data_IF_830896012537
#
_entry.id   IF_830896012537
#
_cell.length_a   1.000
_cell.length_b   1.000
_cell.length_c   1.000
_cell.angle_alpha   90.00
_cell.angle_beta   90.00
_cell.angle_gamma   90.00
#
_symmetry.space_group_name_H-M   'P 1'
#
loop_
_entity.id
_entity.type
_entity.pdbx_description
1 polymer ?
#
# COMPACT_ATOMS: atom_id res chain seq x y z
N UNK A 1 8.18 5.96 23.73
CA UNK A 1 6.81 6.01 23.02
C UNK A 1 6.12 5.04 24.12
N UNK A 2 5.15 5.37 24.87
CA UNK A 2 4.35 4.93 26.00
C UNK A 2 3.40 3.14 24.96
N UNK A 3 3.72 2.11 26.04
CA UNK A 3 3.42 1.31 25.60
C UNK A 3 1.78 0.96 25.34
N UNK A 4 1.21 1.68 24.93
CA UNK A 4 -0.59 2.25 25.16
C UNK A 4 -0.88 1.22 23.65
N UNK A 5 -0.24 0.95 22.52
CA UNK A 5 -0.75 0.29 21.20
C UNK A 5 -0.21 -1.15 21.19
N UNK A 6 -0.37 -2.03 22.14
CA UNK A 6 -0.41 -3.42 21.83
C UNK A 6 -0.99 -4.11 20.98
N UNK A 7 -0.56 -4.19 19.66
CA UNK A 7 -2.07 -5.60 18.84
C UNK A 7 -2.68 -6.38 20.01
N UNK A 8 -4.24 -6.98 19.95
CA UNK A 8 -4.11 -7.89 20.46
C UNK A 8 -3.81 -8.84 19.44
N UNK A 9 -3.95 -10.23 20.35
CA UNK A 9 -3.46 -11.64 19.51
C UNK A 9 -4.43 -11.96 18.48
N UNK A 10 -5.90 -11.76 18.77
CA UNK A 10 -7.08 -11.71 17.82
C UNK A 10 -6.42 -11.17 16.66
N UNK A 11 -6.02 -9.80 16.64
CA UNK A 11 -6.11 -9.03 15.03
C UNK A 11 -4.62 -9.44 14.85
N UNK A 12 -3.39 -9.91 15.54
CA UNK A 12 -2.31 -10.74 14.95
C UNK A 12 -2.79 -11.96 14.26
N UNK A 13 -3.47 -12.57 14.53
CA UNK A 13 -4.22 -14.03 14.33
C UNK A 13 -4.53 -14.10 12.82
N UNK A 14 -5.47 -12.89 12.93
CA UNK A 14 -6.75 -12.63 12.09
C UNK A 14 -6.05 -11.89 10.92
N UNK A 15 -4.77 -11.36 10.67
CA UNK A 15 -3.81 -10.79 9.81
C UNK A 15 -2.84 -12.33 8.88
N UNK A 16 -2.01 -12.71 9.90
CA UNK A 16 -1.96 -13.97 9.68
C UNK A 16 -2.23 -15.02 8.64
N UNK A 17 -3.88 -15.14 9.34
CA UNK A 17 -4.71 -16.05 9.00
C UNK A 17 -5.09 -15.70 7.65
N UNK A 18 -5.63 -14.23 7.56
CA UNK A 18 -6.34 -13.72 6.08
C UNK A 18 -5.39 -12.81 4.97
N UNK A 19 -4.43 -12.44 5.73
CA UNK A 19 -3.80 -11.33 4.75
C UNK A 19 -4.30 -10.11 4.83
N UNK A 20 -5.25 -9.49 5.69
CA UNK A 20 -5.57 -8.62 5.82
C UNK A 20 -6.32 -8.49 7.48
N UNK A 21 -5.93 -7.02 7.99
CA UNK A 21 -7.30 -6.55 8.71
C UNK A 21 -7.34 -5.32 9.07
N UNK A 22 -8.27 -5.13 9.33
CA UNK A 22 -8.91 -3.84 9.57
C UNK A 22 -8.80 -3.53 11.11
N UNK A 23 -7.89 -2.40 10.92
CA UNK A 23 -7.73 -1.83 12.39
C UNK A 23 -8.26 -0.42 12.77
N UNK A 24 -9.50 -0.09 13.83
CA UNK A 24 -10.45 0.94 14.17
C UNK A 24 -9.67 2.02 14.52
N UNK A 25 -9.70 3.49 14.11
CA UNK A 25 -9.37 4.49 15.15
C UNK A 25 -7.91 4.41 15.25
N UNK A 26 -6.84 3.78 14.38
CA UNK A 26 -5.52 3.90 15.23
C UNK A 26 -5.07 5.17 14.99
N UNK A 27 -5.25 5.87 13.76
CA UNK A 27 -5.01 7.51 13.58
C UNK A 27 -5.67 8.55 14.47
N UNK A 28 -5.10 9.26 14.78
CA UNK A 28 -5.58 10.01 15.57
C UNK A 28 -5.53 11.47 14.90
N UNK A 29 -6.37 12.61 15.28
CA UNK A 29 -6.89 13.42 14.56
C UNK A 29 -5.13 14.75 13.95
N UNK A 30 -4.52 14.30 14.77
CA UNK A 30 -3.42 15.08 14.37
C UNK A 30 -2.70 14.89 13.49
N UNK A 31 -2.76 13.18 13.62
CA UNK A 31 -1.83 13.16 11.93
C UNK A 31 -3.24 12.90 11.01
N UNK A 32 -4.17 12.53 11.35
CA UNK A 32 -5.24 12.83 10.15
C UNK A 32 -4.74 14.66 9.47
N UNK A 33 -4.97 15.40 10.37
CA UNK A 33 -5.15 16.92 9.83
C UNK A 33 -3.63 16.71 8.75
N UNK A 34 -2.41 16.41 9.53
CA UNK A 34 -1.20 16.38 8.60
C UNK A 34 -1.15 15.52 7.43
N UNK A 35 -1.93 14.37 7.31
CA UNK A 35 -2.42 13.78 5.89
C UNK A 35 -2.86 14.89 5.38
N UNK A 36 -4.47 15.40 5.81
CA UNK A 36 -4.64 16.54 4.76
C UNK A 36 -4.39 17.17 4.09
N UNK A 37 -3.62 17.43 5.27
CA UNK A 37 -2.81 19.25 4.42
C UNK A 37 -1.74 18.58 3.57
N UNK A 38 -0.99 17.90 3.54
CA UNK A 38 0.29 17.28 2.49
C UNK A 38 -0.54 16.75 1.64
N UNK A 39 -1.39 16.30 1.34
CA UNK A 39 -1.99 15.61 0.02
C UNK A 39 -3.10 16.47 -0.51
N UNK A 40 -3.38 17.56 -0.05
CA UNK A 40 -4.08 18.96 -0.36
C UNK A 40 -2.76 19.85 -1.25
N UNK A 41 -1.87 20.04 -0.82
CA UNK A 41 -0.47 20.30 -1.30
C UNK A 41 0.00 19.76 -2.52
N UNK A 42 -0.20 18.11 -2.66
CA UNK A 42 0.34 17.35 -3.40
C UNK A 42 -0.59 17.27 -4.75
N UNK A 43 -1.86 16.99 -4.42
CA UNK A 43 -2.77 17.47 -5.32
C UNK A 43 -2.68 18.84 -6.37
N UNK A 44 -2.18 20.23 -5.32
CA UNK A 44 -2.52 20.92 -6.03
C UNK A 44 -1.28 21.07 -6.82
N UNK A 45 -0.05 20.74 -6.28
CA UNK A 45 1.36 21.30 -7.09
C UNK A 45 1.89 19.37 -6.44
N UNK A 46 1.89 18.66 -7.44
CA UNK A 46 2.39 17.30 -7.54
C UNK A 46 3.61 17.29 -7.55
N UNK A 47 4.47 16.32 -6.70
CA UNK A 47 5.47 16.04 -6.63
C UNK A 47 6.16 14.85 -7.87
N UNK A 48 7.50 14.57 -7.88
CA UNK A 48 7.93 13.99 -8.97
C UNK A 48 7.76 12.83 -9.48
N UNK A 49 7.22 12.07 -8.49
CA UNK A 49 6.30 10.55 -9.30
C UNK A 49 5.23 10.66 -9.44
N UNK A 50 4.51 12.00 -9.78
CA UNK A 50 3.10 12.06 -10.29
C UNK A 50 2.69 11.40 -11.15
N UNK A 51 1.62 10.40 -10.87
CA UNK A 51 0.95 10.04 -12.36
C UNK A 51 -0.45 10.25 -12.53
N UNK A 52 -0.94 10.19 -13.52
CA UNK A 52 -2.17 10.68 -13.37
C UNK A 52 -3.09 9.52 -14.36
N UNK A 53 -4.12 9.04 -14.09
CA UNK A 53 -5.07 8.26 -15.11
C UNK A 53 -6.34 8.80 -15.42
N UNK A 54 -6.26 9.64 -16.66
CA UNK A 54 -7.55 10.26 -17.12
C UNK A 54 -8.77 8.72 -17.78
N UNK A 55 -9.98 9.31 -17.52
CA UNK A 55 -10.85 8.20 -18.22
C UNK A 55 -10.76 8.42 -19.53
N UNK A 56 -11.44 7.49 -20.44
CA UNK A 56 -11.49 8.12 -21.94
C UNK A 56 -12.74 9.01 -22.11
N UNK A 57 -13.70 8.76 -21.36
CA UNK A 57 -14.60 9.57 -20.80
C UNK A 57 -14.81 11.25 -20.53
N UNK A 58 -13.69 10.97 -20.09
CA UNK A 58 -13.55 12.65 -19.53
C UNK A 58 -13.96 13.09 -18.42
N UNK A 59 -14.48 12.20 -17.40
CA UNK A 59 -15.84 12.35 -16.19
C UNK A 59 -14.34 11.59 -14.94
N UNK A 60 -14.03 12.13 -14.34
CA UNK A 60 -13.42 11.86 -13.28
C UNK A 60 -11.84 11.54 -13.54
N UNK A 61 -10.75 11.90 -12.23
CA UNK A 61 -9.89 11.52 -12.62
C UNK A 61 -9.12 10.68 -11.91
N UNK A 62 -8.33 9.86 -11.97
CA UNK A 62 -7.14 9.32 -10.53
C UNK A 62 -5.89 10.18 -10.67
N UNK A 63 -5.56 10.41 -9.42
CA UNK A 63 -4.10 10.68 -9.49
C UNK A 63 -3.37 10.29 -8.11
N UNK A 64 -2.65 9.62 -8.62
CA UNK A 64 -1.26 8.96 -7.76
C UNK A 64 -0.01 9.64 -7.60
N UNK A 65 0.50 9.60 -6.95
CA UNK A 65 2.07 10.00 -6.58
C UNK A 65 2.34 9.11 -5.69
N UNK A 66 4.10 8.67 -5.51
CA UNK A 66 4.51 7.61 -4.77
C UNK A 66 5.76 8.50 -4.09
N UNK A 67 6.61 7.88 -3.13
CA UNK A 67 8.05 8.41 -2.45
C UNK A 67 7.72 9.66 -2.30
N UNK A 68 6.38 10.72 -1.73
CA UNK A 68 6.08 11.81 -0.74
C UNK A 68 6.89 12.19 0.50
N UNK A 69 6.63 10.44 1.19
CA UNK A 69 7.65 10.67 2.24
C UNK A 69 9.02 11.42 1.96
N UNK A 70 9.49 11.55 1.08
CA UNK A 70 11.02 11.96 0.79
C UNK A 70 11.03 13.79 0.64
N UNK A 71 9.53 14.06 0.69
CA UNK A 71 9.59 15.67 -0.02
C UNK A 71 8.25 16.61 1.05
N UNK A 72 7.49 16.03 1.19
CA UNK A 72 6.80 16.47 2.28
C UNK A 72 7.29 15.86 3.93
N UNK A 73 7.38 16.99 4.55
CA UNK A 73 7.89 16.76 6.26
C UNK A 73 6.67 15.94 7.15
N UNK A 74 5.57 16.57 6.53
CA UNK A 74 4.39 15.88 7.34
C UNK A 74 4.43 14.72 7.16
N UNK A 75 4.51 13.90 5.99
CA UNK A 75 4.06 12.31 5.43
C UNK A 75 5.72 11.81 5.95
N UNK A 76 6.88 12.61 6.08
CA UNK A 76 7.67 11.93 6.47
C UNK A 76 7.80 11.36 8.23
N UNK A 77 7.21 12.02 8.59
CA UNK A 77 6.72 12.01 9.88
C UNK A 77 5.88 11.31 10.57
N UNK A 78 4.44 11.08 9.78
CA UNK A 78 3.82 10.28 9.79
C UNK A 78 4.43 8.97 9.82
N UNK A 79 5.22 8.49 8.37
CA UNK A 79 5.57 7.14 8.17
C UNK A 79 6.94 6.91 8.92
N UNK A 80 6.74 7.79 9.75
CA UNK A 80 8.35 7.33 10.57
C UNK A 80 8.30 7.15 12.18
N UNK A 81 7.52 8.22 12.25
CA UNK A 81 7.36 8.89 14.25
C UNK A 81 6.07 8.32 14.43
N UNK A 82 5.04 8.37 13.59
CA UNK A 82 3.13 7.29 13.99
C UNK A 82 3.97 6.07 14.41
N UNK A 83 2.40 5.09 15.20
CA UNK A 83 2.45 3.75 15.48
C UNK A 83 2.80 2.64 14.39
N UNK A 84 2.99 3.36 13.01
CA UNK A 84 2.58 2.33 12.25
C UNK A 84 4.07 1.56 11.90
N UNK A 85 5.14 1.87 12.03
CA UNK A 85 6.48 0.83 12.68
C UNK A 85 6.56 -0.15 13.18
N UNK A 86 5.98 0.47 14.41
CA UNK A 86 5.51 -0.68 15.42
C UNK A 86 4.12 -1.72 15.61
N UNK A 87 2.95 -0.90 14.49
CA UNK A 87 1.93 -2.33 14.14
C UNK A 87 2.96 -3.02 13.53
N UNK A 88 3.92 -2.62 12.26
CA UNK A 88 4.56 -3.41 11.34
C UNK A 88 5.52 -4.44 12.24
N UNK A 89 5.88 -3.93 12.85
CA UNK A 89 6.41 -5.16 13.86
C UNK A 89 6.19 -6.14 14.68
N UNK A 90 5.21 -6.05 15.20
CA UNK A 90 4.25 -6.67 15.90
C UNK A 90 3.31 -7.55 14.85
N UNK A 91 3.10 -7.36 13.19
CA UNK A 91 2.28 -7.81 12.48
C UNK A 91 3.10 -9.03 11.44
N UNK A 92 4.23 -8.35 11.25
CA UNK A 92 5.25 -9.27 10.22
C UNK A 92 6.25 -10.11 11.79
N UNK A 93 5.98 -10.08 13.02
CA UNK A 93 7.02 -10.66 13.92
C UNK A 93 8.30 -10.21 13.66
N UNK A 94 8.89 -9.41 13.30
CA UNK A 94 9.97 -8.76 13.08
C UNK A 94 10.33 -7.73 14.49
N UNK A 95 11.87 -8.16 14.11
CA UNK A 95 12.67 -7.10 15.21
C UNK A 95 13.16 -5.98 14.55
N UNK A 96 13.24 -5.65 13.23
CA UNK A 96 13.63 -4.61 12.79
C UNK A 96 12.91 -4.07 11.71
N UNK A 97 12.08 -3.09 11.01
CA UNK A 97 11.26 -2.70 10.20
C UNK A 97 12.12 -1.25 9.22
N UNK A 98 12.13 -1.58 8.24
CA UNK A 98 12.58 -0.61 7.20
C UNK A 98 11.53 0.03 6.93
N UNK A 99 10.79 1.85 6.49
CA UNK A 99 10.33 2.17 5.61
C UNK A 99 10.65 1.51 4.14
N UNK A 100 9.89 1.31 3.56
CA UNK A 100 9.84 0.90 1.74
C UNK A 100 9.17 1.98 1.50
N UNK A 101 7.95 2.30 1.41
CA UNK A 101 7.23 3.60 0.08
C UNK A 101 6.51 3.85 0.41
N UNK A 102 6.10 5.54 0.39
CA UNK A 102 4.59 5.41 0.49
C UNK A 102 4.13 5.69 -1.02
N UNK A 103 2.55 6.14 -0.80
CA UNK A 103 1.83 6.23 -2.01
C UNK A 103 0.35 6.67 -1.97
N UNK A 104 0.11 7.71 -2.71
CA UNK A 104 -1.44 8.56 -2.65
C UNK A 104 -1.92 7.78 -4.06
N UNK A 105 -3.41 7.66 -3.55
CA UNK A 105 -4.27 7.21 -4.46
C UNK A 105 -5.66 8.27 -4.24
N UNK A 106 -6.19 8.93 -5.23
CA UNK A 106 -7.11 10.03 -5.28
C UNK A 106 -8.18 9.54 -6.45
N UNK A 107 -9.15 9.01 -6.07
CA UNK A 107 -10.52 8.63 -7.17
C UNK A 107 -11.73 9.99 -7.18
N UNK A 108 -11.15 11.17 -8.06
CA UNK A 108 -12.52 11.79 -8.24
C UNK A 108 -13.33 10.95 -8.28
N UNK A 109 -14.94 12.26 -8.09
CA UNK A 109 -15.98 11.65 -8.23
C UNK A 109 -16.01 11.28 -9.91
N UNK A 110 -17.13 10.63 -10.05
CA UNK A 110 -17.37 9.75 -11.12
C UNK A 110 -16.15 9.16 -11.74
N UNK A 111 -14.87 8.58 -11.15
CA UNK A 111 -14.33 7.57 -11.25
C UNK A 111 -14.43 6.06 -11.74
N UNK A 112 -14.59 5.78 -13.22
CA UNK A 112 -15.45 4.46 -13.22
C UNK A 112 -14.25 3.42 -12.96
N UNK A 113 -12.72 4.33 -13.29
CA UNK A 113 -11.65 2.91 -13.47
C UNK A 113 -11.42 2.38 -12.33
N UNK A 114 -11.36 0.79 -12.04
CA UNK A 114 -10.81 -0.16 -11.39
C UNK A 114 -9.70 0.20 -11.11
N UNK A 115 -8.66 -0.41 -9.86
CA UNK A 115 -7.64 -0.97 -9.29
C UNK A 115 -7.84 -2.49 -10.32
N UNK A 116 -7.28 -3.20 -10.97
CA UNK A 116 -7.31 -4.47 -11.14
C UNK A 116 -6.89 -5.24 -10.18
N UNK A 117 -7.49 -6.48 -10.00
CA UNK A 117 -6.54 -7.53 -9.06
C UNK A 117 -5.17 -7.61 -9.39
N UNK A 118 -4.57 -7.69 -8.35
CA UNK A 118 -3.28 -8.18 -8.21
C UNK A 118 -2.87 -8.00 -6.73
N UNK A 119 -1.69 -8.62 -6.60
CA UNK A 119 -0.53 -8.74 -5.72
C UNK A 119 0.43 -7.69 -5.48
N UNK A 120 1.17 -6.79 -4.32
CA UNK A 120 2.29 -5.94 -4.74
C UNK A 120 3.32 -6.23 -4.87
N UNK A 121 3.98 -7.53 -4.29
CA UNK A 121 5.47 -7.78 -3.76
C UNK A 121 5.95 -7.88 -5.62
N UNK A 122 5.18 -8.48 -6.81
CA UNK A 122 5.84 -8.46 -7.81
C UNK A 122 6.23 -6.87 -8.96
N UNK A 123 5.97 -5.95 -8.26
CA UNK A 123 6.06 -5.25 -9.01
C UNK A 123 7.16 -4.20 -7.91
N UNK A 124 7.59 -4.58 -6.98
CA UNK A 124 8.71 -3.93 -6.04
C UNK A 124 10.36 -4.65 -6.23
N UNK A 125 11.13 -4.03 -6.26
CA UNK A 125 12.46 -4.56 -6.76
C UNK A 125 12.85 -5.18 -5.14
N UNK A 126 12.17 -6.17 -4.41
CA UNK A 126 12.40 -7.13 -2.96
C UNK A 126 12.07 -7.98 -2.97
N UNK A 127 12.64 -9.16 -2.37
CA UNK A 127 12.20 -10.61 -1.91
C UNK A 127 12.13 -10.51 -0.48
N UNK A 128 11.29 -11.11 0.04
CA UNK A 128 10.92 -12.12 1.29
C UNK A 128 9.60 -11.62 1.80
N UNK A 129 9.55 -12.65 2.74
CA UNK A 129 8.22 -12.58 3.19
C UNK A 129 7.47 -11.81 4.23
N UNK A 130 8.20 -11.00 5.28
CA UNK A 130 8.17 -10.06 5.65
C UNK A 130 7.53 -8.33 5.32
N UNK A 131 6.75 -8.22 4.85
CA UNK A 131 5.95 -7.02 3.71
C UNK A 131 4.44 -6.67 4.04
N UNK A 132 4.43 -5.08 4.36
CA UNK A 132 3.13 -5.16 4.69
C UNK A 132 2.64 -3.70 4.27
N UNK A 133 1.44 -3.52 3.77
CA UNK A 133 1.03 -2.23 3.59
C UNK A 133 -0.08 -1.66 4.79
N UNK A 134 0.43 -0.44 5.36
CA UNK A 134 -0.68 -0.14 5.60
C UNK A 134 -1.55 0.79 4.97
N UNK A 135 -2.74 1.23 5.08
CA UNK A 135 -3.75 2.12 4.05
C UNK A 135 -4.94 2.66 4.73
N UNK A 136 -4.90 4.09 4.45
CA UNK A 136 -5.48 4.64 4.84
C UNK A 136 -6.48 5.34 4.46
N UNK A 137 -7.72 5.48 4.77
CA UNK A 137 -8.59 6.63 3.89
C UNK A 137 -9.08 8.05 4.94
N UNK A 138 -8.72 9.16 4.25
CA UNK A 138 -9.03 10.64 4.80
C UNK A 138 -10.39 10.57 4.68
N UNK A 139 -11.02 10.20 4.05
CA UNK A 139 -12.72 10.11 3.63
C UNK A 139 -12.90 8.71 3.37
N UNK A 140 -14.68 8.86 4.18
CA UNK A 140 -15.47 7.89 4.66
C UNK A 140 -15.45 6.68 3.16
N UNK A 141 -15.17 5.42 3.52
CA UNK A 141 -15.29 4.38 2.68
C UNK A 141 -16.54 3.47 2.99
N UNK A 142 -17.06 3.42 1.43
CA UNK A 142 -18.93 2.66 1.26
C UNK A 142 -18.55 2.16 0.29
N UNK A 143 -19.44 0.99 -0.31
CA UNK A 143 -19.34 0.03 -1.75
C UNK A 143 -19.63 1.02 -2.80
N UNK A 144 -20.22 2.54 -2.97
CA UNK A 144 -20.13 3.48 -4.00
C UNK A 144 -19.17 4.13 -4.21
N UNK A 145 -18.04 4.48 -3.63
CA UNK A 145 -16.79 5.47 -3.81
C UNK A 145 -15.37 4.17 -3.70
N UNK A 146 -15.46 2.72 -3.64
CA UNK A 146 -14.44 2.04 -4.66
C UNK A 146 -13.67 2.00 -3.30
N UNK A 147 -14.38 0.88 -2.40
CA UNK A 147 -13.79 0.36 -1.24
C UNK A 147 -12.48 -0.54 -1.80
N UNK A 148 -11.35 -0.87 -1.03
CA UNK A 148 -10.45 -2.01 -1.39
C UNK A 148 -11.37 -3.33 -1.10
N UNK A 149 -10.70 -4.64 -2.24
CA UNK A 149 -11.28 -5.53 -1.80
C UNK A 149 -10.22 -6.39 -1.76
N UNK A 150 -10.35 -7.62 -0.87
CA UNK A 150 -9.16 -8.55 -0.78
C UNK A 150 -9.80 -10.09 -0.98
N UNK A 151 -8.80 -11.06 -1.33
CA UNK A 151 -8.98 -12.63 -1.60
C UNK A 151 -8.25 -12.66 -0.10
N UNK A 152 -9.14 -13.63 0.90
CA UNK A 152 -8.82 -13.92 1.60
C UNK A 152 -7.44 -15.07 1.74
N UNK A 153 -6.78 -14.86 2.46
CA UNK A 153 -5.86 -16.10 2.53
C UNK A 153 -4.80 -16.29 0.99
N UNK A 154 -5.22 -15.65 0.09
CA UNK A 154 -4.72 -15.44 -1.16
C UNK A 154 -2.81 -15.24 -0.89
N UNK A 155 -2.67 -14.36 0.26
CA UNK A 155 -1.14 -14.71 0.51
C UNK A 155 -0.28 -16.09 0.82
N UNK A 156 -0.91 -16.62 1.32
CA UNK A 156 -0.63 -18.23 1.06
C UNK A 156 -0.85 -19.18 0.07
N UNK A 157 -1.00 -18.49 -0.93
CA UNK A 157 -1.47 -19.28 -2.18
C UNK A 157 0.42 -19.60 -2.67
N UNK A 158 1.18 -19.35 -2.80
CA UNK A 158 2.42 -18.94 -2.91
C UNK A 158 3.02 -18.70 -4.57
N UNK A 159 1.59 -17.74 -5.41
CA UNK A 159 1.73 -16.83 -6.18
C UNK A 159 2.16 -15.76 -6.54
N UNK A 160 3.30 -15.63 -7.79
CA UNK A 160 3.71 -14.45 -8.06
C UNK A 160 2.63 -14.10 -9.43
N UNK A 161 2.28 -12.87 -9.81
CA UNK A 161 1.55 -12.31 -10.28
C UNK A 161 2.04 -11.10 -11.66
N UNK A 162 2.09 -11.52 -12.75
CA UNK A 162 2.90 -10.82 -13.61
C UNK A 162 1.78 -9.35 -13.48
N UNK A 163 3.14 -8.09 -13.52
CA UNK A 163 2.60 -7.00 -13.31
C UNK A 163 1.77 -6.21 -14.74
N UNK A 164 0.93 -5.95 -14.15
CA UNK A 164 -0.25 -5.14 -15.34
C UNK A 164 -0.07 -3.45 -15.39
N UNK A 165 -0.33 -2.33 -16.13
CA UNK A 165 -0.86 -1.49 -15.83
C UNK A 165 -2.33 -1.30 -15.51
N UNK A 166 -2.30 -0.24 -14.29
CA UNK A 166 -3.38 0.18 -13.39
C UNK A 166 -4.49 0.78 -14.67
N UNK A 167 -3.86 2.13 -15.54
CA UNK A 167 -4.72 2.34 -16.58
C UNK A 167 -5.00 1.86 -18.03
N UNK A 168 -5.85 1.63 -17.90
CA UNK A 168 -6.09 2.05 -19.47
C UNK A 168 -5.49 2.94 -20.45
N UNK A 169 -4.60 1.88 -21.42
CA UNK A 169 -4.21 2.61 -22.61
C UNK A 169 -2.52 3.77 -22.34
N UNK A 170 -2.23 2.87 -20.81
CA UNK A 170 -0.73 3.00 -19.74
C UNK A 170 0.44 2.98 -21.30
N UNK A 171 1.21 3.51 -21.51
CA UNK A 171 2.20 3.36 -22.78
C UNK A 171 3.43 2.62 -22.31
N UNK A 172 3.37 2.50 -21.10
CA UNK A 172 4.65 1.43 -20.78
C UNK A 172 4.18 -0.08 -20.63
N UNK A 173 3.72 -0.87 -20.91
CA UNK A 173 4.01 -2.49 -20.37
C UNK A 173 4.73 -3.00 -19.38
N UNK A 174 4.55 -3.21 -17.94
CA UNK A 174 6.02 -3.88 -17.42
C UNK A 174 6.70 -4.94 -17.90
N UNK A 175 7.57 -5.01 -18.10
CA UNK A 175 8.33 -6.27 -18.56
C UNK A 175 8.18 -7.10 -18.06
N UNK A 176 7.92 -8.51 -18.54
CA UNK A 176 7.08 -9.86 -18.61
C UNK A 176 8.33 -10.37 -17.89
N UNK A 177 7.89 -11.32 -16.54
CA UNK A 177 8.81 -11.59 -15.76
C UNK A 177 8.45 -13.32 -16.31
N UNK A 178 9.17 -14.65 -16.89
CA UNK A 178 8.80 -16.08 -17.01
C UNK A 178 8.77 -16.70 -16.12
N UNK A 179 8.58 -16.34 -14.38
CA UNK A 179 8.42 -17.06 -13.23
C UNK A 179 6.90 -16.63 -12.82
N UNK A 180 6.69 -15.72 -13.38
CA UNK A 180 5.33 -14.90 -12.87
C UNK A 180 4.05 -15.17 -13.70
N UNK A 181 2.99 -15.73 -12.94
CA UNK A 181 1.44 -16.06 -13.42
C UNK A 181 1.07 -15.04 -13.50
N UNK A 182 0.19 -15.25 -14.73
CA UNK A 182 -1.16 -14.84 -15.20
C UNK A 182 -2.37 -14.25 -14.15
N UNK A 183 -2.24 -13.69 -13.58
CA UNK A 183 -3.61 -13.87 -12.66
C UNK A 183 -4.82 -13.89 -13.10
N UNK A 184 -5.53 -15.06 -12.62
CA UNK A 184 -6.93 -15.78 -12.93
C UNK A 184 -7.93 -14.19 -13.11
N UNK A 185 -8.75 -14.73 -14.09
CA UNK A 185 -9.85 -13.67 -14.25
C UNK A 185 -11.07 -14.11 -13.08
N UNK A 186 -10.88 -12.44 -11.91
CA UNK A 186 -11.46 -13.16 -10.51
C UNK A 186 -12.86 -12.00 -11.00
N UNK A 187 -12.80 -11.30 -11.64
CA UNK A 187 -13.95 -10.36 -11.90
C UNK A 187 -15.10 -10.93 -12.11
N UNK A 188 -14.81 -12.12 -13.53
CA UNK A 188 -15.98 -12.98 -14.08
C UNK A 188 -16.05 -13.98 -13.14
N UNK A 189 -15.46 -14.26 -12.23
CA UNK A 189 -15.94 -15.47 -11.07
C UNK A 189 -15.32 -15.08 -9.44
N UNK A 190 -16.03 -13.99 -9.17
CA UNK A 190 -16.11 -13.74 -8.01
C UNK A 190 -16.57 -15.03 -7.19
N UNK A 191 -17.69 -15.14 -7.07
CA UNK A 191 -18.26 -16.24 -6.55
C UNK A 191 -17.24 -17.67 -6.06
N UNK A 192 -16.17 -17.34 -6.77
CA UNK A 192 -15.54 -18.82 -6.79
C UNK A 192 -13.98 -18.76 -5.83
N UNK A 193 -14.15 -16.73 -5.12
CA UNK A 193 -13.11 -16.62 -4.50
C UNK A 193 -13.65 -15.85 -2.91
N UNK A 194 -13.58 -16.14 -1.85
CA UNK A 194 -13.09 -15.65 -0.59
C UNK A 194 -13.11 -14.01 -0.13
N UNK A 195 -14.07 -13.03 -1.13
CA UNK A 195 -13.83 -11.44 -0.99
C UNK A 195 -14.46 -11.08 -0.13
N UNK A 196 -13.48 -10.34 0.39
CA UNK A 196 -13.96 -9.25 1.47
C UNK A 196 -14.03 -7.28 1.31
N UNK A 197 -14.45 -7.11 1.54
CA UNK A 197 -13.86 -5.38 2.04
C UNK A 197 -14.55 -4.79 2.85
N UNK A 198 -14.15 -3.30 3.11
CA UNK A 198 -14.70 -2.73 4.68
C UNK A 198 -15.19 -1.77 4.34
N UNK A 199 -16.31 -1.24 5.01
CA UNK A 199 -16.80 0.07 5.32
C UNK A 199 -15.49 0.62 6.61
N UNK A 200 -15.26 2.07 6.15
CA UNK A 200 -14.15 2.42 6.89
C UNK A 200 -14.72 4.30 7.13
N UNK A 201 -14.22 4.65 8.41
CA UNK A 201 -14.12 6.12 8.63
C UNK A 201 -12.86 6.34 8.74
N UNK A 202 -12.51 8.26 8.36
CA UNK A 202 -11.11 8.49 8.48
C UNK A 202 -10.40 8.17 10.03
N UNK A 203 -9.31 8.05 10.03
CA UNK A 203 -8.63 7.31 11.71
C UNK A 203 -8.82 5.82 11.34
N UNK A 204 -9.59 4.82 10.89
CA UNK A 204 -9.25 3.80 10.11
C UNK A 204 -8.32 3.37 9.27
N UNK A 205 -7.36 1.97 9.66
CA UNK A 205 -6.19 1.30 9.06
C UNK A 205 -6.45 0.47 8.49
N UNK A 206 -6.22 -0.32 7.31
CA UNK A 206 -6.02 -1.20 6.89
C UNK A 206 -4.63 -2.01 6.63
N UNK A 207 -4.40 -2.66 7.67
CA UNK A 207 -2.93 -3.92 7.24
C UNK A 207 -2.95 -4.52 6.10
N UNK A 208 -2.11 -5.18 5.28
CA UNK A 208 -2.46 -6.10 4.45
C UNK A 208 -0.76 -6.39 3.82
N UNK A 209 -0.78 -7.82 3.40
CA UNK A 209 0.35 -8.81 3.48
C UNK A 209 0.36 -8.15 1.59
N UNK A 210 1.99 -8.00 1.26
CA UNK A 210 2.28 -7.61 0.32
C UNK A 210 1.62 -8.42 -0.79
N UNK A 211 1.68 -9.68 -0.37
CA UNK A 211 1.33 -11.03 -1.27
C UNK A 211 -0.41 -11.35 -1.26
N UNK A 212 -1.04 -10.60 -0.80
CA UNK A 212 -2.39 -10.78 -0.76
C UNK A 212 -3.25 -10.15 -2.07
N UNK A 213 -4.19 -11.05 -2.28
CA UNK A 213 -4.59 -10.65 -4.04
C UNK A 213 -5.97 -9.78 -3.22
N UNK A 214 -5.43 -8.35 -4.03
CA UNK A 214 -6.31 -7.54 -3.75
C UNK A 214 -6.51 -6.38 -5.32
N UNK A 215 -7.71 -5.60 -5.02
CA UNK A 215 -7.94 -4.74 -6.24
C UNK A 215 -9.03 -3.30 -5.24
N UNK A 216 -9.01 -2.61 -6.37
CA UNK A 216 -10.45 -1.77 -5.93
C UNK A 216 -11.60 -1.33 -6.91
N UNK A 217 -12.94 -1.44 -6.52
CA UNK A 217 -13.76 -0.48 -7.72
C UNK A 217 -13.57 0.95 -8.27
N UNK A 218 -14.07 1.17 -8.54
CA UNK A 218 -14.24 2.42 -8.91
C UNK A 218 -14.98 3.72 -8.35
N UNK A 219 -15.32 4.90 -8.26
CA UNK A 219 -15.44 5.85 -7.41
C UNK A 219 -16.82 6.20 -8.24
N UNK A 220 -18.19 5.48 -7.87
CA UNK A 220 -19.14 6.40 -8.84
C UNK A 220 -20.04 7.06 -7.81
N UNK A 221 -19.64 7.21 -6.31
CA UNK A 221 -20.30 8.90 -5.94
C UNK A 221 -20.04 9.79 -6.07
N UNK A 222 -20.70 11.21 -5.37
CA UNK A 222 -20.29 12.53 -5.81
C UNK A 222 -19.35 12.94 -5.28
N UNK A 223 -18.66 12.23 -4.32
CA UNK A 223 -17.47 12.89 -3.29
C UNK A 223 -16.02 11.87 -3.71
N UNK A 224 -15.25 12.84 -3.88
CA UNK A 224 -13.72 12.52 -4.12
C UNK A 224 -13.29 11.31 -2.46
N UNK A 225 -12.25 10.57 -3.09
CA UNK A 225 -12.15 9.71 -2.43
C UNK A 225 -9.92 9.53 -1.78
N UNK A 226 -9.81 10.44 -1.09
CA UNK A 226 -8.26 9.93 -0.60
C UNK A 226 -7.77 8.96 0.04
N UNK A 227 -7.01 7.78 -0.38
CA UNK A 227 -6.45 6.52 0.02
C UNK A 227 -4.98 7.29 0.28
N UNK A 228 -4.44 6.75 1.68
CA UNK A 228 -2.68 6.57 1.30
C UNK A 228 -2.58 6.01 1.94
N UNK A 229 -1.36 5.23 0.98
CA UNK A 229 -0.80 3.58 1.42
C UNK A 229 1.03 3.95 2.21
N UNK A 230 1.04 3.54 3.34
CA UNK A 230 2.88 3.35 3.92
C UNK A 230 3.13 1.94 3.19
N UNK A 231 4.25 1.18 3.17
CA UNK A 231 4.80 0.39 3.23
C UNK A 231 6.01 0.10 4.17
N UNK A 232 6.13 -1.34 4.54
CA UNK A 232 7.26 -1.62 5.61
C UNK A 232 7.46 -3.13 4.99
N UNK A 233 8.42 -3.17 5.18
CA UNK A 233 9.23 -4.42 5.39
C UNK A 233 10.16 -5.15 6.44
N UNK A 234 10.24 -6.30 7.22
CA UNK A 234 10.84 -6.71 8.02
C UNK A 234 12.21 -7.22 7.75
N UNK A 235 13.11 -8.04 8.27
CA UNK A 235 14.29 -7.83 8.93
C UNK A 235 14.98 -8.45 7.81
N UNK A 236 14.27 -9.55 7.35
CA UNK A 236 15.21 -10.69 6.44
C UNK A 236 14.66 -10.62 4.80
N UNK A 237 14.38 -9.00 4.50
CA UNK A 237 13.37 -8.71 3.04
C UNK A 237 15.05 -8.11 2.23
N UNK A 238 15.25 -8.65 1.04
CA UNK A 238 16.32 -8.16 0.68
C UNK A 238 16.08 -7.52 -0.48
N UNK A 239 16.73 -6.45 -1.41
CA UNK A 239 16.69 -5.75 -2.65
C UNK A 239 17.44 -7.35 -3.82
N UNK A 240 16.24 -6.79 -4.58
CA UNK A 240 15.79 -7.81 -5.73
C UNK A 240 15.34 -7.17 -6.80
N UNK A 241 15.93 -6.80 -7.76
CA UNK A 241 15.47 -6.22 -9.39
C UNK A 241 15.69 -6.92 -10.53
N UNK A 242 13.91 -7.89 -9.85
CA UNK A 242 13.29 -8.17 -11.08
C UNK A 242 12.74 -7.94 -12.52
N UNK A 243 12.81 -8.76 -13.16
CA UNK A 243 12.10 -8.53 -14.40
C UNK A 243 10.22 -7.69 -13.76
N UNK A 244 9.78 -6.70 -14.27
CA UNK A 244 8.69 -6.28 -13.87
C UNK A 244 8.87 -5.66 -12.92
N UNK A 245 9.77 -5.23 -11.82
CA UNK A 245 10.12 -3.93 -10.98
C UNK A 245 9.90 -2.90 -11.28
N UNK A 246 9.20 -1.87 -10.84
CA UNK A 246 8.89 -0.55 -10.67
C UNK A 246 10.13 0.29 -10.65
N UNK A 247 10.72 1.05 -11.99
CA UNK A 247 11.91 1.61 -12.01
C UNK A 247 12.19 2.59 -11.06
N UNK A 248 10.99 3.66 -10.79
CA UNK A 248 11.27 4.57 -9.48
C UNK A 248 11.53 4.08 -8.19
N UNK A 249 11.39 2.72 -7.79
CA UNK A 249 11.63 1.74 -7.09
C UNK A 249 12.54 1.42 -6.24
N UNK A 250 13.73 1.85 -7.66
CA UNK A 250 15.20 1.13 -7.74
C UNK A 250 15.89 1.88 -6.60
N UNK A 251 17.00 1.13 -6.01
CA UNK A 251 17.50 2.06 -5.68
C UNK A 251 19.53 1.74 -5.90
N UNK A 252 20.04 2.83 -6.94
CA UNK A 252 21.10 2.64 -7.42
C UNK A 252 22.20 2.42 -6.26
N UNK A 253 22.35 2.37 -5.06
CA UNK A 253 23.22 2.38 -4.36
C UNK A 253 23.01 0.50 -3.61
N UNK A 254 21.88 -0.03 -3.58
CA UNK A 254 21.81 -1.37 -3.28
C UNK A 254 21.89 -2.49 -4.89
N UNK A 255 22.45 -3.88 -4.45
CA UNK A 255 22.69 -5.01 -5.50
C UNK A 255 22.01 -5.80 -4.85
N UNK A 256 21.47 -6.72 -5.87
CA UNK A 256 20.37 -7.80 -5.90
C UNK A 256 21.02 -8.76 -5.02
N UNK A 257 20.58 -9.41 -3.49
CA UNK A 257 20.61 -10.03 -2.06
C UNK A 257 21.53 -9.00 -0.80
N UNK A 258 21.67 -7.84 -1.20
CA UNK A 258 21.48 -6.67 -0.23
C UNK A 258 20.71 -6.49 0.80
N UNK A 259 20.71 -6.02 2.18
CA UNK A 259 19.80 -5.58 3.00
C UNK A 259 19.32 -4.40 2.01
N UNK A 260 17.94 -4.30 2.34
CA UNK A 260 17.31 -2.64 2.57
C UNK A 260 17.97 -0.90 3.14
N UNK A 261 18.45 -1.47 4.03
CA UNK A 261 18.92 -0.66 4.86
C UNK A 261 20.01 0.76 4.03
N UNK A 262 19.40 1.62 3.89
CA UNK A 262 19.89 2.93 3.03
C UNK A 262 19.02 4.14 3.40
N UNK A 263 19.43 4.86 2.56
CA UNK A 263 18.43 6.53 3.19
C UNK A 263 17.39 6.12 2.91
N UNK A 264 17.38 5.66 0.89
CA UNK A 264 15.97 5.61 0.51
C UNK A 264 15.00 4.64 1.27
N UNK A 265 15.50 3.69 2.07
CA UNK A 265 14.67 2.40 2.89
C UNK A 265 15.09 2.49 3.70
N UNK A 266 15.15 3.75 5.26
CA UNK A 266 15.81 3.89 6.41
C UNK A 266 15.14 2.75 7.54
N UNK A 267 15.66 2.15 8.20
CA UNK A 267 15.58 1.73 9.31
C UNK A 267 14.53 2.53 10.32
N UNK A 268 13.20 2.26 10.29
CA UNK A 268 12.45 3.13 11.36
C UNK A 268 11.87 2.79 12.06
N UNK A 269 11.81 1.39 12.47
CA UNK A 269 12.23 0.93 13.84
C UNK A 269 12.99 -0.43 14.28
N UNK A 270 13.41 -0.74 15.46
CA UNK A 270 14.24 -1.53 16.17
C UNK A 270 14.10 -2.12 17.30
N UNK A 271 13.85 -3.15 17.59
CA UNK A 271 13.74 -4.07 18.90
C UNK A 271 15.05 -3.26 19.88
N UNK A 272 14.82 -2.74 21.16
CA UNK A 272 15.72 -2.36 22.13
C UNK A 272 16.62 -1.31 21.61
N UNK A 273 16.47 -0.35 20.73
CA UNK A 273 16.64 1.09 20.13
C UNK A 273 15.45 1.68 20.69
N UNK A 274 15.92 3.09 20.71
CA UNK A 274 15.09 4.53 20.98
C UNK A 274 15.38 5.05 19.55
N UNK A 275 14.61 4.97 18.52
CA UNK A 275 14.47 5.68 17.30
C UNK A 275 13.55 6.83 17.74
N UNK A 276 14.19 8.51 18.41
CA UNK A 276 13.44 9.70 18.68
C UNK A 276 14.31 10.15 17.65
#
# INVERSE_FOLDING_TARGET
MSNDFVLSREIISVFEKNGVVLLKNMINNKWQRILIDAIEEDIKKPGPFFHAYNTEEGKGNFHGNMRLWEHYQGLKDYCINSTLPYFAAQLLNSNKINLFYDQLFVKEPETKNRIRWHNDQPYWPIRGWPVISFWTSLDPISKENGPMEFIRKSHKWGKWYQPENFAPGASKAYEKNPEFEKIPDIESNRDKYDIISFDMNPGDLLAFHALVVHGSAGNISKDRRRGYAVRYTGKDVIYCTEKGSHLDLRNPELKDGDLLDSKQYPVVWEKGENFL
#
